data_IF_744235586362
#
_entry.id   IF_744235586362
#
_cell.length_a   1.000
_cell.length_b   1.000
_cell.length_c   1.000
_cell.angle_alpha   90.00
_cell.angle_beta   90.00
_cell.angle_gamma   90.00
#
_symmetry.space_group_name_H-M   'P 1'
#
loop_
_entity.id
_entity.type
_entity.pdbx_description
1 polymer ?
#
# COMPACT_ATOMS: atom_id res chain seq x y z
N UNK A 1 -6.49 30.90 -5.63
CA UNK A 1 -7.98 30.25 -5.13
C UNK A 1 -8.02 28.60 -5.82
N UNK A 2 -8.21 28.91 -7.35
CA UNK A 2 -9.10 27.47 -8.27
C UNK A 2 -7.87 26.76 -7.85
N UNK A 3 -6.80 26.67 -8.14
CA UNK A 3 -5.40 25.57 -7.89
C UNK A 3 -5.87 25.08 -6.73
N UNK A 4 -5.91 25.88 -5.33
CA UNK A 4 -5.86 25.32 -3.50
C UNK A 4 -6.82 24.24 -4.02
N UNK A 5 -8.19 24.76 -4.72
CA UNK A 5 -9.14 23.71 -4.55
C UNK A 5 -9.04 22.58 -5.45
N UNK A 6 -8.28 22.52 -6.68
CA UNK A 6 -7.70 21.34 -7.01
C UNK A 6 -7.26 20.27 -6.86
N UNK A 7 -5.99 20.93 -5.36
CA UNK A 7 -5.17 20.06 -4.90
C UNK A 7 -6.02 19.57 -3.51
N UNK A 8 -6.80 20.77 -3.00
CA UNK A 8 -7.89 19.67 -2.09
C UNK A 8 -8.76 18.64 -2.71
N UNK A 9 -9.89 18.49 -4.00
CA UNK A 9 -9.78 18.03 -4.60
C UNK A 9 -9.50 16.51 -5.18
N UNK A 10 -8.22 16.71 -5.67
CA UNK A 10 -6.93 15.69 -6.24
C UNK A 10 -6.80 14.75 -4.58
N UNK A 11 -6.86 15.46 -3.69
CA UNK A 11 -6.75 14.75 -2.50
C UNK A 11 -7.35 14.02 -1.91
N UNK A 12 -8.87 14.66 -1.88
CA UNK A 12 -9.95 13.63 -2.07
C UNK A 12 -10.50 12.37 -2.75
N UNK A 13 -9.68 12.73 -3.97
CA UNK A 13 -10.27 11.63 -5.17
C UNK A 13 -8.90 10.79 -4.62
N UNK A 14 -7.90 11.03 -3.85
CA UNK A 14 -6.76 10.18 -3.70
C UNK A 14 -6.79 8.83 -2.56
N UNK A 15 -7.46 9.38 -1.62
CA UNK A 15 -8.54 9.16 -0.42
C UNK A 15 -9.07 7.90 -0.77
N UNK A 16 -10.44 8.64 -1.51
CA UNK A 16 -11.49 7.50 -1.68
C UNK A 16 -10.99 6.63 -2.90
N UNK A 17 -10.14 6.56 -3.73
CA UNK A 17 -9.20 5.76 -4.36
C UNK A 17 -8.50 4.57 -3.38
N UNK A 18 -8.04 5.20 -2.60
CA UNK A 18 -7.19 4.01 -1.50
C UNK A 18 -7.96 3.56 -0.71
N UNK A 19 -9.27 3.82 -0.05
CA UNK A 19 -10.46 3.26 0.68
C UNK A 19 -11.04 2.40 -0.06
N UNK A 20 -11.28 2.76 -1.71
CA UNK A 20 -12.28 1.85 -2.38
C UNK A 20 -11.33 0.78 -2.79
N UNK A 21 -9.84 0.71 -3.40
CA UNK A 21 -8.90 -0.01 -3.18
C UNK A 21 -9.24 -1.21 -2.06
N UNK A 22 -8.69 -0.56 -0.90
CA UNK A 22 -8.92 -1.88 0.54
C UNK A 22 -9.66 -2.58 0.29
N UNK A 23 -11.31 -2.08 0.06
CA UNK A 23 -12.64 -2.51 -0.04
C UNK A 23 -12.47 -3.44 -1.11
N UNK A 24 -12.11 -3.65 -2.63
CA UNK A 24 -11.95 -3.95 -3.87
C UNK A 24 -11.35 -5.49 -3.37
N UNK A 25 -10.15 -5.57 -2.71
CA UNK A 25 -9.35 -6.50 -2.13
C UNK A 25 -9.87 -7.40 -1.36
N UNK A 26 -10.44 -6.79 -0.32
CA UNK A 26 -11.43 -7.74 0.68
C UNK A 26 -12.45 -8.49 -0.02
N UNK A 27 -12.86 -7.47 -1.12
CA UNK A 27 -14.27 -8.36 -1.90
C UNK A 27 -13.87 -9.79 -2.62
N UNK A 28 -12.18 -9.21 -3.37
CA UNK A 28 -11.30 -10.16 -4.14
C UNK A 28 -10.63 -11.67 -3.06
N UNK A 29 -10.16 -10.63 -1.85
CA UNK A 29 -9.08 -11.94 -1.21
C UNK A 29 -10.04 -12.70 -0.39
N UNK A 30 -11.53 -12.27 0.14
CA UNK A 30 -12.61 -13.40 0.72
C UNK A 30 -12.46 -14.91 -0.23
N UNK A 31 -12.42 -14.43 -1.35
CA UNK A 31 -13.02 -15.97 -2.25
C UNK A 31 -11.68 -16.71 -2.64
N UNK A 32 -10.76 -16.31 -2.40
CA UNK A 32 -9.84 -16.86 -3.59
C UNK A 32 -8.45 -16.17 -4.28
N UNK A 33 -8.41 -14.81 -3.82
CA UNK A 33 -7.10 -13.85 -4.81
C UNK A 33 -6.23 -14.22 -3.83
N UNK A 34 -5.78 -14.31 -2.53
CA UNK A 34 -4.65 -14.37 -2.05
C UNK A 34 -3.45 -15.63 -2.83
N UNK A 35 -4.53 -16.09 -3.65
CA UNK A 35 -2.71 -16.40 -4.26
C UNK A 35 -2.49 -15.92 -5.98
N UNK A 36 -3.48 -14.78 -5.86
CA UNK A 36 -2.04 -13.64 -6.64
C UNK A 36 -1.66 -12.87 -5.96
N UNK A 37 -1.16 -12.95 -4.61
CA UNK A 37 -0.21 -12.33 -4.32
C UNK A 37 0.94 -13.33 -3.43
N UNK A 38 0.38 -14.49 -3.52
CA UNK A 38 2.07 -15.35 -3.14
C UNK A 38 2.88 -15.60 -4.45
N UNK A 39 2.64 -14.34 -5.25
CA UNK A 39 4.36 -14.09 -6.21
C UNK A 39 5.71 -13.16 -5.87
N UNK A 40 5.21 -13.19 -4.93
CA UNK A 40 6.00 -12.02 -3.78
C UNK A 40 7.06 -12.14 -2.93
N UNK A 41 7.49 -13.96 -2.64
CA UNK A 41 7.87 -14.42 -2.22
C UNK A 41 9.58 -14.44 -2.25
N UNK A 42 9.69 -13.79 -3.51
CA UNK A 42 11.72 -13.30 -3.59
C UNK A 42 11.83 -11.52 -3.65
N UNK A 43 12.28 -11.12 -2.68
CA UNK A 43 12.47 -9.81 -2.79
C UNK A 43 13.13 -8.81 -3.89
N UNK A 44 13.80 -10.08 -4.90
CA UNK A 44 14.35 -9.47 -6.57
C UNK A 44 13.07 -8.67 -7.15
N UNK A 45 11.53 -10.39 -7.26
CA UNK A 45 10.65 -9.91 -7.53
C UNK A 45 9.85 -8.70 -6.95
N UNK A 46 10.06 -8.28 -5.89
CA UNK A 46 9.35 -7.05 -5.48
C UNK A 46 10.26 -5.79 -5.72
N UNK A 47 11.62 -6.28 -6.16
CA UNK A 47 12.13 -4.97 -6.41
C UNK A 47 11.97 -4.56 -7.76
N UNK A 48 12.03 -5.68 -9.02
CA UNK A 48 11.20 -5.17 -10.24
C UNK A 48 10.23 -4.94 -10.05
N UNK A 49 8.97 -5.37 -9.82
CA UNK A 49 7.63 -4.61 -9.15
C UNK A 49 7.56 -3.06 -9.20
N UNK A 50 8.63 -3.15 -8.34
CA UNK A 50 8.70 -1.37 -8.10
C UNK A 50 9.35 -0.50 -8.82
N UNK A 51 10.00 -1.02 -9.78
CA UNK A 51 10.90 -0.14 -10.33
C UNK A 51 10.19 -0.08 -11.85
N UNK A 52 8.95 -1.46 -12.07
CA UNK A 52 8.22 -1.24 -12.92
C UNK A 52 6.95 -0.73 -12.90
N UNK A 53 6.10 -0.35 -11.59
CA UNK A 53 5.35 0.51 -11.18
C UNK A 53 6.12 2.15 -11.18
N UNK A 54 6.94 2.20 -11.08
CA UNK A 54 7.48 3.65 -11.00
C UNK A 54 7.56 3.99 -12.56
N UNK A 55 8.70 3.44 -13.11
CA UNK A 55 8.67 3.42 -14.79
C UNK A 55 7.24 3.66 -15.32
N UNK A 56 6.18 3.02 -15.26
CA UNK A 56 4.68 3.07 -16.25
C UNK A 56 4.09 4.22 -15.59
N UNK A 57 4.06 4.81 -13.99
CA UNK A 57 4.13 5.83 -13.54
C UNK A 57 4.48 6.88 -13.80
N UNK A 58 5.75 6.99 -13.85
CA UNK A 58 7.11 8.42 -13.69
C UNK A 58 6.94 9.14 -12.52
N UNK A 59 6.04 8.18 -11.14
CA UNK A 59 6.09 8.84 -9.82
C UNK A 59 6.51 7.70 -8.93
N UNK A 60 7.50 8.23 -8.23
CA UNK A 60 7.77 7.20 -7.23
C UNK A 60 6.84 7.44 -5.75
N UNK A 61 6.82 8.61 -5.53
CA UNK A 61 5.79 9.05 -4.61
C UNK A 61 4.68 8.51 -4.76
N UNK A 62 3.88 8.57 -5.97
CA UNK A 62 2.67 7.52 -6.46
C UNK A 62 3.04 6.10 -5.99
N UNK A 63 4.30 5.33 -6.88
CA UNK A 63 4.21 3.61 -6.52
C UNK A 63 4.34 3.69 -5.12
N UNK A 64 4.94 4.23 -4.08
CA UNK A 64 5.44 4.29 -2.81
C UNK A 64 4.34 4.02 -2.10
N UNK A 65 3.27 5.37 -2.73
CA UNK A 65 1.92 5.54 -2.08
C UNK A 65 0.74 4.01 -2.00
N UNK A 66 1.04 4.04 -3.23
CA UNK A 66 0.10 2.32 -3.49
C UNK A 66 0.45 1.34 -2.74
N UNK A 67 1.68 1.28 -2.76
CA UNK A 67 2.41 0.00 -1.57
C UNK A 67 1.83 0.36 -0.29
N UNK A 68 2.06 1.79 0.41
CA UNK A 68 1.49 2.32 1.52
C UNK A 68 0.06 1.53 1.85
N UNK A 69 -0.75 1.88 0.73
CA UNK A 69 -1.88 1.73 0.71
C UNK A 69 -2.52 -0.11 0.76
N UNK A 70 -1.78 -0.47 -0.05
CA UNK A 70 -2.00 -1.88 0.16
C UNK A 70 -1.02 -2.35 1.42
N UNK A 71 -0.36 -1.91 2.14
CA UNK A 71 -0.01 -2.61 3.56
C UNK A 71 -1.41 -2.13 4.49
N UNK A 72 -1.50 -1.01 4.58
CA UNK A 72 -3.06 -0.58 5.32
C UNK A 72 -3.69 -1.18 5.00
N UNK A 73 -4.24 -2.04 3.96
CA UNK A 73 -5.50 -2.43 3.90
C UNK A 73 -5.14 -4.06 3.88
N UNK A 74 -4.20 -4.60 4.71
CA UNK A 74 -3.34 -5.66 5.07
C UNK A 74 -3.21 -6.59 3.86
N UNK A 75 -3.21 -6.02 3.11
CA UNK A 75 -3.41 -7.04 1.62
C UNK A 75 -1.63 -7.23 0.79
N UNK A 76 -0.75 -6.92 1.81
CA UNK A 76 0.29 -6.60 1.23
C UNK A 76 1.72 -6.51 2.70
N UNK A 77 2.25 -7.22 3.00
CA UNK A 77 3.28 -7.34 4.60
C UNK A 77 3.95 -7.06 4.03
N UNK A 78 4.39 -6.11 5.25
CA UNK A 78 5.96 -5.16 4.95
C UNK A 78 7.09 -5.61 4.46
N UNK A 79 7.41 -6.84 5.30
CA UNK A 79 8.50 -7.57 4.68
C UNK A 79 8.40 -7.43 2.65
N UNK A 80 7.32 -7.89 1.85
CA UNK A 80 7.28 -7.70 0.86
C UNK A 80 6.73 -6.44 0.57
N UNK A 81 6.68 -5.30 1.32
CA UNK A 81 6.69 -4.17 0.75
C UNK A 81 8.03 -3.35 0.78
N UNK A 82 9.16 -3.73 1.80
CA UNK A 82 10.03 -3.16 1.33
C UNK A 82 10.87 -2.93 -0.07
N UNK A 83 11.29 -4.59 -0.58
CA UNK A 83 11.87 -4.36 -1.99
C UNK A 83 11.07 -3.52 -2.71
N UNK A 84 9.88 -3.67 -2.95
CA UNK A 84 8.97 -3.01 -3.55
C UNK A 84 9.03 -1.44 -3.97
N UNK A 85 9.18 -0.50 -2.24
CA UNK A 85 9.90 0.75 -1.88
C UNK A 85 11.31 0.82 -2.56
N UNK A 86 11.99 -0.04 -1.99
CA UNK A 86 13.25 0.09 -2.73
C UNK A 86 13.54 0.43 -4.01
N UNK A 87 12.79 -0.67 -4.86
CA UNK A 87 12.33 -0.47 -6.43
C UNK A 87 11.83 0.72 -7.06
N UNK A 88 11.11 1.28 -6.25
CA UNK A 88 10.33 2.51 -6.95
C UNK A 88 11.31 3.66 -6.38
N UNK A 89 12.39 3.75 -5.49
CA UNK A 89 13.56 4.32 -5.34
C UNK A 89 14.33 4.40 -7.02
N UNK A 90 14.46 2.93 -6.94
CA UNK A 90 15.28 3.02 -8.44
C UNK A 90 14.96 3.82 -10.00
N UNK A 91 13.84 3.41 -9.49
CA UNK A 91 12.41 3.76 -11.13
C UNK A 91 12.55 5.20 -10.95
N UNK A 92 12.73 6.31 -9.90
CA UNK A 92 12.82 7.74 -10.04
C UNK A 92 14.27 8.17 -11.28
N UNK A 93 15.58 7.07 -11.17
CA UNK A 93 16.20 7.41 -12.04
C UNK A 93 16.39 7.46 -13.74
N UNK A 94 15.23 6.46 -13.83
CA UNK A 94 14.72 6.46 -15.30
C UNK A 94 13.97 7.71 -15.81
N UNK A 95 13.84 8.24 -14.91
CA UNK A 95 12.83 9.90 -15.28
C UNK A 95 13.95 10.68 -15.68
N UNK A 96 15.30 10.94 -14.94
CA UNK A 96 15.67 11.58 -14.55
C UNK A 96 16.57 11.88 -16.08
N UNK A 97 16.67 10.30 -16.60
CA UNK A 97 17.83 10.27 -17.25
C UNK A 97 17.00 10.53 -18.38
N UNK A 98 15.87 10.07 -18.81
CA UNK A 98 14.86 11.06 -19.61
C UNK A 98 15.03 12.38 -20.15
N UNK A 99 15.43 12.88 -18.68
CA UNK A 99 15.24 14.60 -18.74
C UNK A 99 16.69 15.29 -19.29
N UNK A 100 17.48 14.37 -18.78
CA UNK A 100 18.23 14.89 -19.28
C UNK A 100 18.87 14.51 -20.69
N UNK A 101 18.60 13.62 -21.21
CA UNK A 101 18.58 13.13 -22.93
C UNK A 101 17.60 14.54 -23.75
N UNK A 102 17.16 15.29 -23.27
CA UNK A 102 16.48 16.16 -24.05
C UNK A 102 17.63 17.19 -24.35
N UNK A 103 18.76 17.27 -23.52
CA UNK A 103 19.64 18.29 -24.21
C UNK A 103 20.56 17.80 -24.87
N UNK A 104 20.16 16.37 -25.80
CA UNK A 104 21.53 16.06 -26.81
C UNK A 104 21.60 16.90 -27.84
N UNK A 105 20.95 18.12 -27.87
CA UNK A 105 21.51 19.08 -29.48
C UNK A 105 22.37 19.98 -28.91
N UNK A 106 22.95 19.70 -27.53
CA UNK A 106 24.03 20.58 -27.34
C UNK A 106 25.16 19.89 -26.22
N UNK A 107 26.21 19.54 -26.66
CA UNK A 107 27.53 18.51 -25.74
C UNK A 107 27.87 18.68 -24.84
N UNK A 108 28.03 20.33 -24.59
CA UNK A 108 28.22 20.78 -23.20
C UNK A 108 27.07 20.93 -22.44
N UNK A 109 26.05 21.05 -22.66
CA UNK A 109 24.73 21.42 -22.25
C UNK A 109 24.04 19.54 -21.30
N UNK A 110 24.35 19.05 -22.62
CA UNK A 110 24.08 17.27 -22.16
C UNK A 110 25.06 17.17 -21.61
N UNK A 111 26.30 16.80 -21.15
CA UNK A 111 26.97 16.13 -19.93
C UNK A 111 26.72 16.91 -19.16
N UNK A 112 26.43 18.24 -18.57
CA UNK A 112 26.04 18.68 -17.53
C UNK A 112 24.75 18.17 -17.00
N UNK A 113 23.86 18.27 -17.76
CA UNK A 113 23.03 18.12 -17.15
C UNK A 113 22.97 15.90 -16.69
N UNK A 114 23.19 15.51 -17.69
CA UNK A 114 23.43 13.72 -17.58
C UNK A 114 24.21 13.26 -16.20
N UNK A 115 25.24 14.08 -16.27
CA UNK A 115 25.90 14.41 -14.70
C UNK A 115 25.34 14.87 -13.99
N UNK A 116 24.26 16.02 -13.78
CA UNK A 116 23.61 16.26 -12.82
C UNK A 116 22.62 15.11 -12.28
N UNK A 117 21.93 14.48 -13.41
CA UNK A 117 21.10 13.27 -13.28
C UNK A 117 21.24 12.19 -12.69
N UNK A 118 22.47 12.23 -13.12
CA UNK A 118 23.33 10.56 -12.61
C UNK A 118 24.14 10.71 -10.96
N UNK A 119 24.05 11.70 -10.42
CA UNK A 119 24.37 12.04 -8.46
C UNK A 119 23.28 11.79 -8.08
N UNK A 120 21.99 11.83 -8.14
CA UNK A 120 20.81 10.78 -7.75
C UNK A 120 20.25 9.70 -7.66
N UNK A 121 20.67 9.44 -9.17
CA UNK A 121 20.93 8.05 -9.55
C UNK A 121 21.97 6.64 -8.97
N UNK A 122 22.73 7.50 -8.83
CA UNK A 122 23.94 6.88 -8.20
C UNK A 122 23.72 6.72 -6.95
N UNK A 123 23.60 7.68 -5.84
CA UNK A 123 22.58 7.75 -4.85
C UNK A 123 21.72 6.51 -4.55
N UNK A 124 20.85 6.74 -5.54
CA UNK A 124 19.66 5.37 -4.81
C UNK A 124 20.15 4.00 -5.25
N UNK A 125 20.56 4.15 -6.09
CA UNK A 125 21.18 2.61 -6.59
C UNK A 125 22.09 1.72 -6.24
N UNK A 126 22.99 2.89 -5.25
CA UNK A 126 24.39 2.45 -4.30
C UNK A 126 23.35 2.24 -2.64
N UNK A 127 22.16 3.43 -2.62
CA UNK A 127 21.85 2.62 -1.54
C UNK A 127 20.85 1.16 -1.52
N UNK A 128 20.10 1.27 -2.98
CA UNK A 128 19.85 0.02 -2.76
C UNK A 128 20.98 -1.51 -2.58
N UNK A 129 21.47 -1.23 -3.70
CA UNK A 129 22.72 -2.27 -3.91
C UNK A 129 23.47 -2.69 -2.28
N UNK A 130 23.19 -1.23 -1.34
CA UNK A 130 24.32 -2.18 -0.05
C UNK A 130 22.23 -2.38 0.89
N UNK A 131 21.46 -1.80 0.76
CA UNK A 131 20.43 -2.00 1.67
C UNK A 131 19.96 -3.53 1.32
N UNK A 132 19.63 -3.67 0.24
CA UNK A 132 18.34 -4.56 -0.10
C UNK A 132 19.33 -5.72 0.44
N UNK A 133 21.00 -6.06 0.23
CA UNK A 133 21.51 -7.37 0.13
C UNK A 133 21.60 -7.74 1.97
N UNK A 134 21.98 -6.69 2.65
CA UNK A 134 21.69 -6.58 4.05
C UNK A 134 20.11 -6.78 4.92
N UNK A 135 19.08 -6.13 4.45
CA UNK A 135 18.27 -6.42 4.71
C UNK A 135 17.60 -7.75 4.65
N UNK A 136 17.88 -8.27 3.15
CA UNK A 136 17.59 -10.23 3.33
C UNK A 136 18.57 -10.97 3.78
N UNK A 137 19.83 -10.29 4.36
CA UNK A 137 20.48 -11.47 4.78
C UNK A 137 20.21 -11.43 6.44
N UNK A 138 19.90 -10.22 6.86
CA UNK A 138 19.62 -10.04 8.25
C UNK A 138 18.34 -10.97 8.50
N UNK A 139 17.42 -10.73 7.51
CA UNK A 139 16.05 -11.28 8.05
C UNK A 139 16.12 -12.82 7.41
N UNK A 140 16.72 -13.56 6.58
CA UNK A 140 17.26 -15.05 6.75
C UNK A 140 17.78 -15.48 8.34
N UNK A 141 18.51 -14.32 8.81
CA UNK A 141 19.33 -14.73 10.08
C UNK A 141 18.21 -14.74 11.30
N UNK A 142 17.13 -13.35 11.22
CA UNK A 142 16.31 -13.39 12.32
C UNK A 142 15.05 -14.28 12.04
N UNK A 143 14.75 -14.16 10.91
CA UNK A 143 13.27 -15.06 10.69
C UNK A 143 12.40 -14.58 10.68
N UNK A 144 12.35 -13.28 11.67
CA UNK A 144 10.87 -12.39 11.74
C UNK A 144 11.09 -11.05 10.96
N UNK A 145 12.13 -11.07 9.98
CA UNK A 145 12.71 -9.80 9.22
C UNK A 145 13.86 -8.73 9.20
N UNK A 146 14.46 -8.00 8.45
CA UNK A 146 16.02 -7.54 8.69
C UNK A 146 15.78 -6.12 9.07
N UNK A 147 16.38 -5.18 9.29
CA UNK A 147 16.59 -4.17 10.19
C UNK A 147 15.66 -3.05 9.47
N UNK A 148 15.61 -2.96 8.09
CA UNK A 148 14.32 -1.90 7.94
C UNK A 148 13.24 -2.38 8.53
N UNK A 149 13.11 -3.26 8.04
CA UNK A 149 12.00 -4.37 8.45
C UNK A 149 11.30 -3.80 9.87
N UNK A 150 12.36 -3.85 10.89
CA UNK A 150 12.73 -4.14 12.94
C UNK A 150 12.26 -2.57 12.84
N UNK A 151 13.01 -1.85 12.19
CA UNK A 151 13.33 0.22 12.37
C UNK A 151 11.58 0.31 11.88
N UNK A 152 11.04 -0.22 11.10
CA UNK A 152 10.04 -0.07 10.56
C UNK A 152 8.50 -0.27 11.86
N UNK A 153 8.56 -1.55 12.16
CA UNK A 153 7.69 -1.74 13.23
C UNK A 153 8.46 -1.47 14.13
N UNK A 154 9.00 -0.61 14.85
CA UNK A 154 9.58 -0.18 16.43
C UNK A 154 9.33 0.94 16.01
N UNK A 155 9.12 1.96 15.08
CA UNK A 155 8.50 3.18 14.67
C UNK A 155 6.80 2.92 14.60
N UNK A 156 6.43 2.39 13.86
CA UNK A 156 4.18 2.03 14.19
C UNK A 156 4.61 1.67 15.52
N UNK A 157 5.04 1.38 16.36
CA UNK A 157 4.88 0.70 17.81
C UNK A 157 4.35 2.01 18.59
N UNK A 158 5.92 2.49 18.46
CA UNK A 158 6.24 3.78 19.53
C UNK A 158 5.19 5.38 18.90
N UNK A 159 4.45 4.71 18.03
CA UNK A 159 3.51 6.11 17.79
C UNK A 159 1.88 5.52 17.63
N UNK A 160 1.63 4.87 17.54
CA UNK A 160 0.73 3.37 17.64
C UNK A 160 0.82 3.38 18.96
N UNK A 161 0.83 2.77 19.96
CA UNK A 161 0.95 2.15 21.53
C UNK A 161 0.57 3.17 22.53
N UNK A 162 1.40 4.33 21.95
CA UNK A 162 1.14 5.53 23.30
C UNK A 162 -0.72 6.23 22.80
N UNK A 163 -1.45 5.93 21.64
CA UNK A 163 -2.34 6.37 21.51
C UNK A 163 -3.60 5.40 21.34
N UNK A 164 -3.81 5.28 22.94
CA UNK A 164 -4.94 4.79 23.40
C UNK A 164 -6.41 5.22 23.20
N UNK A 165 -6.67 6.61 22.10
CA UNK A 165 -7.41 6.91 21.21
C UNK A 165 -7.30 6.42 19.95
N UNK A 166 -8.30 5.52 19.44
CA UNK A 166 -8.92 4.94 18.21
C UNK A 166 -9.77 6.62 17.71
N UNK A 167 -9.05 7.56 17.65
CA UNK A 167 -9.52 8.52 16.43
C UNK A 167 -10.11 8.13 15.11
N UNK A 168 -11.44 7.87 14.93
CA UNK A 168 -12.13 7.95 14.25
C UNK A 168 -11.54 8.73 12.74
N UNK A 169 -10.91 8.51 11.61
CA UNK A 169 -9.95 9.37 10.95
C UNK A 169 -11.09 10.29 10.29
N UNK A 170 -11.36 11.51 10.39
CA UNK A 170 -12.16 12.74 9.95
C UNK A 170 -12.15 12.69 8.71
N UNK A 171 -10.67 12.10 8.16
CA UNK A 171 -10.92 12.02 6.62
C UNK A 171 -12.03 10.54 6.26
N UNK A 172 -11.82 9.57 7.01
CA UNK A 172 -12.73 8.31 6.80
C UNK A 172 -14.10 8.90 6.73
N UNK A 173 -14.48 9.65 7.75
CA UNK A 173 -16.14 9.93 7.73
C UNK A 173 -16.62 11.01 6.38
N UNK A 174 -15.08 11.63 5.69
CA UNK A 174 -15.45 11.98 4.48
C UNK A 174 -15.68 11.72 3.05
N UNK A 175 -14.96 10.37 3.17
CA UNK A 175 -14.42 9.47 2.51
C UNK A 175 -16.03 8.25 2.33
N UNK A 176 -16.01 7.81 3.07
CA UNK A 176 -16.67 6.47 3.20
C UNK A 176 -18.24 6.79 2.62
N UNK A 177 -19.36 7.67 2.82
CA UNK A 177 -20.71 7.45 2.23
C UNK A 177 -20.36 7.70 0.72
N UNK A 178 -19.38 7.62 0.03
CA UNK A 178 -19.15 8.02 -1.58
C UNK A 178 -18.52 6.42 -1.98
N UNK A 179 -17.78 5.90 -1.00
CA UNK A 179 -17.04 4.37 -1.28
C UNK A 179 -17.98 3.36 -0.87
N UNK A 180 -19.14 3.46 0.22
CA UNK A 180 -19.99 2.27 0.50
C UNK A 180 -21.21 2.99 -0.48
N UNK A 181 -21.46 4.07 -1.07
CA UNK A 181 -22.29 3.98 -2.40
C UNK A 181 -21.77 3.40 -3.34
N UNK A 182 -20.67 3.27 -3.50
CA UNK A 182 -19.40 2.35 -5.04
C UNK A 182 -19.65 1.14 -4.74
N UNK A 183 -19.31 0.08 -3.22
CA UNK A 183 -19.17 -1.07 -2.93
C UNK A 183 -18.93 -0.85 -1.40
N UNK A 184 -19.57 -1.44 -0.80
CA UNK A 184 -20.11 -1.81 0.79
C UNK A 184 -20.16 -3.60 0.49
N UNK A 185 -18.78 -3.89 1.53
CA UNK A 185 -18.28 -4.93 2.03
C UNK A 185 -18.76 -5.57 2.90
N UNK A 186 -19.58 -6.90 3.38
CA UNK A 186 -19.83 -7.39 4.34
C UNK A 186 -19.17 -7.73 5.48
N UNK A 187 -18.61 -7.12 6.16
CA UNK A 187 -17.48 -7.14 6.91
C UNK A 187 -17.70 -8.35 8.18
N UNK A 188 -18.85 -8.96 8.50
CA UNK A 188 -19.11 -10.07 8.91
C UNK A 188 -18.95 -10.95 8.32
N UNK A 189 -18.94 -11.22 6.98
CA UNK A 189 -18.83 -12.39 6.61
C UNK A 189 -16.97 -12.36 6.10
N UNK A 190 -16.62 -11.00 5.72
CA UNK A 190 -15.01 -11.00 5.64
C UNK A 190 -14.50 -11.90 7.06
N UNK A 191 -14.66 -11.09 8.07
CA UNK A 191 -14.43 -11.49 9.40
C UNK A 191 -14.49 -12.95 9.99
N UNK A 192 -15.84 -13.52 9.32
CA UNK A 192 -15.75 -15.44 9.27
C UNK A 192 -14.75 -15.73 8.34
N UNK A 193 -15.23 -15.44 7.28
CA UNK A 193 -14.10 -16.36 6.45
C UNK A 193 -12.39 -16.24 6.89
N UNK A 194 -12.04 -15.39 7.71
CA UNK A 194 -10.74 -14.96 7.93
C UNK A 194 -10.22 -16.11 9.15
N UNK A 195 -11.09 -16.12 9.65
CA UNK A 195 -11.04 -16.97 10.71
C UNK A 195 -10.85 -18.95 10.25
N UNK A 196 -11.32 -19.24 9.09
CA UNK A 196 -11.29 -20.76 8.51
C UNK A 196 -12.57 -21.36 8.67
N UNK A 197 -11.81 -22.55 8.44
CA UNK A 197 -13.68 -23.55 8.30
C UNK A 197 -13.07 -23.77 9.88
N UNK A 198 -14.28 -24.64 10.12
CA UNK A 198 -14.15 -24.98 11.91
C UNK A 198 -13.38 -26.41 11.83
N UNK A 199 -12.25 -26.76 12.69
CA UNK A 199 -12.00 -27.83 12.81
C UNK A 199 -13.14 -29.03 13.35
N UNK A 200 -12.93 -29.70 12.48
CA UNK A 200 -13.36 -31.04 12.87
C UNK A 200 -12.90 -31.61 13.94
N UNK A 201 -13.92 -32.20 14.77
CA UNK A 201 -14.16 -33.05 16.08
C UNK A 201 -13.18 -34.47 15.21
N UNK A 202 -12.03 -34.58 16.05
CA UNK A 202 -11.21 -35.89 15.51
C UNK A 202 -11.45 -36.92 15.94
N UNK A 203 -12.02 -38.31 15.19
CA UNK A 203 -12.49 -39.87 15.30
C UNK A 203 -12.46 -40.24 16.83
N UNK A 204 -10.94 -39.58 17.39
CA UNK A 204 -9.97 -40.46 18.54
C UNK A 204 -10.41 -39.28 19.88
N UNK A 205 -11.15 -38.50 19.81
CA UNK A 205 -12.05 -37.47 20.48
C UNK A 205 -11.89 -38.38 22.14
N UNK A 206 -11.73 -37.75 22.91
CA UNK A 206 -12.91 -38.06 24.43
C UNK A 206 -13.88 -37.94 24.27
N UNK A 207 -14.82 -38.94 24.55
CA UNK A 207 -16.13 -38.69 24.51
C UNK A 207 -17.01 -38.92 23.27
N UNK A 208 -15.82 -39.83 21.83
CA UNK A 208 -16.79 -39.99 21.09
C UNK A 208 -17.46 -41.33 20.75
N UNK A 209 -18.70 -41.52 21.06
CA UNK A 209 -18.90 -43.13 21.07
C UNK A 209 -19.61 -43.13 19.93
N UNK A 210 -19.52 -42.95 19.09
CA UNK A 210 -19.70 -43.42 17.32
C UNK A 210 -19.09 -42.56 16.05
N UNK A 211 -19.86 -41.79 15.21
CA UNK A 211 -19.47 -41.74 14.10
C UNK A 211 -19.69 -39.87 14.34
N UNK A 212 -18.90 -39.30 14.87
CA UNK A 212 -18.85 -38.00 15.03
C UNK A 212 -18.20 -37.19 13.83
N UNK A 213 -18.07 -37.65 12.70
CA UNK A 213 -17.94 -37.03 11.57
C UNK A 213 -18.76 -35.17 10.86
N UNK A 214 -19.56 -35.17 11.85
CA UNK A 214 -20.44 -34.23 11.63
C UNK A 214 -20.25 -33.32 13.09
N UNK A 215 -19.65 -33.26 13.78
CA UNK A 215 -19.04 -32.70 15.29
C UNK A 215 -17.87 -31.76 14.93
N UNK A 216 -18.69 -30.53 14.80
CA UNK A 216 -17.31 -29.28 15.08
C UNK A 216 -17.26 -28.74 16.48
N UNK A 217 -15.55 -28.19 16.40
CA UNK A 217 -15.13 -27.24 17.53
C UNK A 217 -14.70 -25.64 16.86
N UNK A 218 -16.17 -25.00 17.63
CA UNK A 218 -16.25 -23.54 16.84
C UNK A 218 -15.63 -22.64 18.22
N UNK A 219 -14.37 -21.54 17.79
CA UNK A 219 -13.72 -21.03 18.98
C UNK A 219 -15.03 -19.80 19.54
N UNK A 220 -15.45 -19.18 20.06
CA UNK A 220 -15.98 -18.30 20.48
C UNK A 220 -15.75 -17.17 19.68
N UNK A 221 -14.58 -16.64 19.31
CA UNK A 221 -14.44 -15.51 18.24
C UNK A 221 -15.42 -16.08 16.71
N UNK A 222 -15.02 -17.42 16.42
CA UNK A 222 -16.17 -17.77 15.62
C UNK A 222 -17.36 -17.54 15.47
N UNK A 223 -18.05 -18.01 16.25
CA UNK A 223 -19.47 -17.94 16.80
C UNK A 223 -19.99 -16.46 17.02
N UNK A 224 -19.12 -15.75 17.34
CA UNK A 224 -19.32 -14.41 17.57
C UNK A 224 -19.57 -13.61 15.86
N UNK A 225 -18.37 -14.31 15.15
CA UNK A 225 -18.16 -13.70 13.85
C UNK A 225 -19.19 -14.31 13.01
N UNK A 226 -20.24 -15.42 13.06
CA UNK A 226 -21.40 -16.40 12.61
C UNK A 226 -22.43 -15.69 12.66
N UNK A 227 -22.45 -15.28 14.25
CA UNK A 227 -23.71 -14.98 14.64
C UNK A 227 -24.40 -13.37 14.01
N UNK A 228 -23.28 -12.76 13.44
CA UNK A 228 -23.50 -11.60 12.56
C UNK A 228 -23.45 -11.61 11.34
N UNK A 229 -23.05 -12.79 10.93
CA UNK A 229 -23.98 -13.09 9.39
C UNK A 229 -24.95 -13.59 9.40
N UNK A 230 -25.79 -14.92 10.25
CA UNK A 230 -26.93 -15.28 10.29
C UNK A 230 -26.84 -15.99 11.40
N UNK A 231 -27.51 -14.99 12.59
CA UNK A 231 -28.16 -15.48 13.53
C UNK A 231 -29.07 -16.35 13.75
N UNK A 232 -30.21 -16.83 13.15
CA UNK A 232 -31.42 -17.25 12.65
C UNK A 232 -30.31 -18.74 12.25
N UNK A 233 -29.84 -18.71 11.17
CA UNK A 233 -29.07 -20.21 10.84
C UNK A 233 -28.09 -20.69 11.67
N UNK A 234 -26.97 -19.70 12.59
CA UNK A 234 -26.29 -20.03 13.31
C UNK A 234 -27.31 -20.80 14.49
N UNK A 235 -28.11 -20.09 15.34
CA UNK A 235 -29.21 -20.99 16.27
C UNK A 235 -30.16 -22.03 16.02
N UNK A 236 -30.08 -22.19 14.47
CA UNK A 236 -30.30 -23.80 14.46
C UNK A 236 -29.77 -25.22 14.21
N UNK A 237 -28.07 -24.74 14.03
CA UNK A 237 -27.44 -25.87 14.69
C UNK A 237 -27.54 -26.50 15.78
N UNK A 238 -27.77 -27.88 15.90
CA UNK A 238 -28.21 -28.57 16.84
C UNK A 238 -26.28 -28.47 17.87
N UNK A 239 -26.19 -28.20 18.96
CA UNK A 239 -25.28 -28.78 19.96
C UNK A 239 -24.93 -29.81 20.37
N UNK A 240 -23.61 -30.24 20.42
CA UNK A 240 -23.03 -31.28 20.59
C UNK A 240 -22.30 -31.43 22.69
N UNK A 241 -22.30 -32.46 23.28
CA UNK A 241 -21.41 -32.15 23.85
C UNK A 241 -20.19 -32.35 23.94
N UNK A 242 -20.17 -31.03 24.89
CA UNK A 242 -19.02 -29.99 25.49
C UNK A 242 -17.71 -31.00 25.93
N UNK A 243 -17.73 -31.89 25.79
CA UNK A 243 -16.27 -32.81 26.48
C UNK A 243 -16.04 -32.69 25.57
N UNK A 244 -16.03 -32.80 24.03
CA UNK A 244 -15.51 -33.21 22.84
C UNK A 244 -14.85 -31.87 22.37
N UNK A 245 -14.58 -31.18 22.85
CA UNK A 245 -13.94 -29.45 22.29
C UNK A 245 -13.31 -28.90 24.14
N UNK A 246 -11.89 -28.70 23.42
CA UNK A 246 -11.11 -28.24 24.79
C UNK A 246 -12.02 -26.66 25.24
N UNK A 247 -11.22 -26.40 26.52
CA UNK A 247 -12.00 -25.34 26.65
C UNK A 247 -11.77 -24.21 25.70
N UNK A 248 -12.95 -23.08 25.43
CA UNK A 248 -12.72 -22.02 24.95
C UNK A 248 -13.40 -22.29 23.71
N UNK A 249 -13.75 -23.95 23.42
CA UNK A 249 -14.22 -24.15 21.91
C UNK A 249 -15.74 -24.64 22.36
N UNK A 250 -16.94 -24.26 21.24
CA UNK A 250 -18.27 -24.83 21.97
C UNK A 250 -18.46 -25.76 20.26
N UNK A 251 -18.53 -26.87 20.79
CA UNK A 251 -19.05 -28.21 20.10
C UNK A 251 -20.75 -27.74 19.38
N UNK A 252 -20.36 -27.60 17.75
CA UNK A 252 -21.57 -27.45 17.20
C UNK A 252 -21.59 -28.88 15.79
N UNK A 253 -22.49 -29.41 15.66
CA UNK A 253 -23.11 -30.35 14.65
C UNK A 253 -23.90 -29.28 13.50
N UNK A 254 -22.86 -30.03 12.24
CA UNK A 254 -23.62 -29.28 10.98
C UNK A 254 -22.53 -28.11 10.78
N UNK A 255 -21.46 -27.61 11.45
CA UNK A 255 -20.74 -26.42 11.63
C UNK A 255 -20.45 -26.30 10.41
N UNK A 256 -19.93 -26.96 9.43
CA UNK A 256 -19.55 -26.97 7.97
C UNK A 256 -20.45 -26.57 7.41
N UNK A 257 -21.38 -27.03 7.07
CA UNK A 257 -22.53 -26.84 6.21
C UNK A 257 -23.05 -25.45 6.30
N UNK A 258 -22.72 -24.94 7.21
CA UNK A 258 -23.18 -23.52 7.32
C UNK A 258 -22.15 -22.72 7.31
N UNK A 259 -21.26 -23.33 7.51
CA UNK A 259 -19.69 -22.05 6.99
C UNK A 259 -20.05 -22.31 5.46
N UNK A 260 -20.00 -23.65 4.51
CA UNK A 260 -20.47 -23.31 3.17
C UNK A 260 -20.92 -22.77 2.62
N UNK A 261 -22.55 -23.04 3.33
CA UNK A 261 -22.88 -22.40 2.55
C UNK A 261 -22.91 -20.68 2.37
N UNK A 262 -23.02 -19.77 4.29
CA UNK A 262 -23.56 -18.62 4.25
C UNK A 262 -21.98 -18.16 4.92
N UNK A 263 -21.03 -18.41 4.53
CA UNK A 263 -19.44 -17.72 4.84
C UNK A 263 -18.48 -18.37 3.40
N UNK A 264 -18.81 -19.46 2.51
CA UNK A 264 -18.11 -19.67 1.57
C UNK A 264 -18.65 -19.36 0.49
N UNK A 265 -20.23 -19.45 0.04
CA UNK A 265 -21.10 -19.10 -1.03
C UNK A 265 -21.70 -18.24 -0.83
N UNK A 266 -21.60 -17.46 0.29
CA UNK A 266 -22.47 -16.12 1.23
C UNK A 266 -21.67 -14.88 0.01
N UNK A 267 -23.04 -14.16 -0.18
CA UNK A 267 -21.91 -12.82 -1.08
C UNK A 267 -21.29 -11.57 -0.50
N UNK A 268 -19.64 -11.26 -1.00
CA UNK A 268 -18.93 -10.69 0.12
C UNK A 268 -19.63 -8.94 -0.10
N UNK A 269 -20.23 -8.88 -1.44
CA UNK A 269 -20.90 -7.49 -1.45
C UNK A 269 -22.22 -7.45 -1.02
N UNK A 270 -22.26 -6.35 -0.22
CA UNK A 270 -23.80 -6.38 0.50
C UNK A 270 -24.53 -5.33 -0.25
N UNK A 271 -23.76 -4.28 -0.61
CA UNK A 271 -24.56 -3.26 -1.40
C UNK A 271 -23.64 -2.55 -2.25
N UNK A 272 -24.13 -1.50 -2.91
CA UNK A 272 -22.92 -0.45 -3.77
C UNK A 272 -23.28 -0.83 -5.19
N UNK A 273 -23.24 0.11 -6.54
CA UNK A 273 -23.22 -0.02 -7.98
C UNK A 273 -22.39 -1.14 -8.32
N UNK A 274 -21.76 -1.82 -7.79
CA UNK A 274 -21.07 -2.76 -8.58
C UNK A 274 -21.13 -4.42 -7.77
N UNK A 275 -22.58 -4.28 -6.87
CA UNK A 275 -23.18 -5.94 -6.83
C UNK A 275 -23.31 -6.75 -8.00
N UNK A 276 -24.40 -6.43 -8.74
CA UNK A 276 -25.09 -6.48 -10.03
C UNK A 276 -23.48 -7.57 -10.97
N UNK A 277 -22.32 -7.25 -10.80
CA UNK A 277 -21.02 -8.34 -11.22
C UNK A 277 -20.97 -9.44 -10.40
N UNK A 278 -21.70 -9.71 -8.88
CA UNK A 278 -20.91 -10.35 -8.34
C UNK A 278 -19.51 -10.30 -7.57
N UNK A 279 -19.14 -10.94 -6.44
CA UNK A 279 -17.79 -10.78 -5.83
C UNK A 279 -16.85 -10.36 -6.60
N UNK A 280 -16.30 -11.65 -7.17
CA UNK A 280 -14.89 -11.05 -8.25
C UNK A 280 -14.94 -10.41 -9.05
N UNK A 281 -16.04 -10.28 -10.17
CA UNK A 281 -15.90 -9.18 -10.96
C UNK A 281 -16.34 -7.82 -10.48
N UNK A 282 -17.07 -7.84 -9.37
CA UNK A 282 -17.33 -6.37 -8.71
C UNK A 282 -15.71 -6.22 -8.55
N UNK A 283 -15.46 -6.61 -7.45
CA UNK A 283 -14.24 -6.65 -7.08
C UNK A 283 -13.09 -5.96 -7.75
N UNK A 284 -13.13 -6.82 -8.54
CA UNK A 284 -11.68 -6.65 -9.63
C UNK A 284 -12.15 -5.42 -10.60
N UNK A 285 -13.47 -5.20 -11.05
CA UNK A 285 -13.74 -3.57 -11.51
C UNK A 285 -13.26 -2.57 -10.75
N UNK A 286 -13.59 -2.20 -9.32
CA UNK A 286 -13.59 -1.74 -7.86
C UNK A 286 -12.29 -1.44 -8.35
N UNK A 287 -11.43 -2.29 -8.12
CA UNK A 287 -9.75 -2.41 -8.05
C UNK A 287 -9.25 -1.40 -9.26
N UNK A 288 -9.42 -2.18 -10.75
CA UNK A 288 -8.96 -1.14 -11.65
C UNK A 288 -9.98 0.47 -11.76
N UNK A 289 -11.27 0.51 -11.05
CA UNK A 289 -11.32 1.88 -11.10
C UNK A 289 -10.51 2.55 -9.98
N UNK A 290 -10.59 2.09 -8.84
CA UNK A 290 -9.53 2.55 -7.59
C UNK A 290 -8.08 3.09 -8.00
N UNK A 291 -7.22 1.80 -8.79
CA UNK A 291 -5.92 2.50 -9.58
C UNK A 291 -6.05 2.92 -10.61
N UNK A 292 -7.30 3.39 -11.34
CA UNK A 292 -7.08 4.59 -12.27
C UNK A 292 -7.21 6.09 -11.61
N UNK A 293 -8.45 6.04 -10.26
CA UNK A 293 -8.59 7.21 -9.62
C UNK A 293 -7.28 7.59 -8.94
N UNK A 294 -6.87 6.56 -8.62
CA UNK A 294 -4.77 7.07 -7.84
C UNK A 294 -4.43 7.11 -8.52
N UNK A 295 -3.86 7.05 -9.98
CA UNK A 295 -3.05 7.58 -10.55
C UNK A 295 -3.46 8.47 -11.36
N UNK A 296 -4.88 9.07 -11.68
CA UNK A 296 -5.27 10.25 -12.27
C UNK A 296 -5.52 11.19 -11.21
N UNK A 297 -5.67 11.02 -9.77
CA UNK A 297 -5.32 11.95 -8.52
C UNK A 297 -3.96 12.91 -8.28
N UNK A 298 -3.25 11.70 -8.63
CA UNK A 298 -1.80 11.87 -8.05
C UNK A 298 -1.19 12.70 -9.48
N UNK A 299 -1.67 12.31 -10.61
CA UNK A 299 -1.08 12.98 -12.16
C UNK A 299 -1.46 14.33 -11.35
N UNK A 300 -3.00 14.82 -11.48
CA UNK A 300 -3.69 15.92 -10.94
C UNK A 300 -2.61 16.61 -10.31
N UNK A 301 -2.47 16.26 -9.13
CA UNK A 301 -1.78 17.09 -7.50
C UNK A 301 -0.46 17.13 -8.38
N UNK A 302 0.03 16.15 -8.88
CA UNK A 302 1.95 16.47 -9.48
C UNK A 302 1.73 18.11 -10.36
N UNK A 303 1.05 17.60 -11.07
CA UNK A 303 0.75 19.01 -12.37
C UNK A 303 0.28 19.84 -11.86
N UNK A 304 -0.43 20.27 -10.92
CA UNK A 304 -0.90 21.42 -9.92
C UNK A 304 -0.16 21.62 -9.26
N UNK A 305 0.48 21.31 -8.40
CA UNK A 305 1.89 21.54 -7.52
C UNK A 305 2.60 21.92 -7.97
N UNK A 306 3.14 21.72 -9.11
CA UNK A 306 4.16 21.96 -10.28
C UNK A 306 4.04 23.18 -10.81
N UNK A 307 2.64 23.55 -11.52
CA UNK A 307 2.14 24.64 -11.82
C UNK A 307 2.13 25.73 -10.79
N UNK A 308 2.22 25.43 -9.42
CA UNK A 308 1.85 26.39 -8.45
C UNK A 308 3.61 26.59 -8.26
N UNK A 309 4.40 25.78 -8.03
CA UNK A 309 5.57 26.56 -7.68
C UNK A 309 6.81 26.60 -8.28
N UNK A 310 6.82 26.39 -10.24
CA UNK A 310 7.74 26.44 -11.29
C UNK A 310 8.26 27.84 -10.76
N UNK A 311 7.51 28.98 -10.76
CA UNK A 311 8.38 30.35 -10.66
C UNK A 311 8.65 30.61 -9.31
N UNK A 312 8.54 30.12 -8.27
CA UNK A 312 9.17 30.14 -6.82
C UNK A 312 10.20 29.42 -6.39
N UNK A 313 10.18 27.91 -7.22
CA UNK A 313 10.87 26.90 -6.68
C UNK A 313 12.64 27.36 -7.56
N UNK A 314 11.92 27.50 -8.84
CA UNK A 314 13.33 28.26 -9.37
C UNK A 314 14.01 29.14 -8.71
N UNK A 315 13.48 30.54 -8.28
CA UNK A 315 14.26 31.26 -7.55
C UNK A 315 14.74 31.02 -6.54
N UNK A 316 13.86 30.07 -5.40
CA UNK A 316 14.37 29.28 -4.28
C UNK A 316 15.67 28.16 -4.82
N UNK A 317 15.34 27.69 -5.55
CA UNK A 317 16.70 27.06 -5.76
C UNK A 317 18.08 27.90 -6.75
N UNK A 318 17.95 28.86 -7.36
CA UNK A 318 19.05 29.83 -7.39
C UNK A 318 19.44 30.44 -5.79
N UNK A 319 18.70 30.94 -5.27
CA UNK A 319 19.33 31.68 -4.24
C UNK A 319 19.95 29.62 -2.53
N UNK A 320 19.84 28.81 -3.34
CA UNK A 320 20.43 27.56 -2.86
C UNK A 320 21.52 27.60 -3.08
N UNK A 321 22.05 27.89 -4.39
CA UNK A 321 23.35 28.01 -4.99
C UNK A 321 24.40 28.35 -4.43
N UNK A 322 24.02 29.60 -3.80
CA UNK A 322 24.43 30.27 -2.85
C UNK A 322 24.50 30.44 -1.41
N UNK A 323 23.95 29.53 -0.94
CA UNK A 323 24.36 28.90 0.43
C UNK A 323 25.42 28.07 0.55
N UNK A 324 25.33 27.76 2.43
CA UNK A 324 26.24 26.29 2.36
C UNK A 324 25.87 24.91 2.13
N UNK A 325 26.28 23.96 2.08
CA UNK A 325 25.64 23.04 1.54
C UNK A 325 24.91 22.21 2.52
N UNK A 326 25.28 22.25 3.44
CA UNK A 326 24.18 22.13 4.66
C UNK A 326 22.77 22.22 4.50
N UNK A 327 22.45 24.00 4.45
CA UNK A 327 21.44 25.11 4.24
C UNK A 327 20.75 24.45 3.15
N UNK A 328 21.84 24.51 2.06
CA UNK A 328 20.90 23.45 0.77
C UNK A 328 20.00 22.11 0.75
N UNK A 329 20.96 21.43 1.56
CA UNK A 329 20.35 20.22 1.47
C UNK A 329 18.75 20.71 2.81
N UNK A 330 18.87 21.49 3.21
CA UNK A 330 17.78 21.41 4.32
C UNK A 330 16.95 22.66 2.96
N UNK A 331 16.92 23.19 2.31
CA UNK A 331 16.08 23.99 1.47
C UNK A 331 15.22 22.87 0.44
N UNK A 332 16.19 21.85 -0.41
CA UNK A 332 16.23 20.44 -1.09
C UNK A 332 14.97 19.65 -0.28
N UNK A 333 14.94 19.98 1.27
CA UNK A 333 14.15 19.01 1.88
C UNK A 333 12.46 19.73 1.73
N UNK A 334 12.77 21.22 2.00
CA UNK A 334 11.56 21.80 2.21
C UNK A 334 10.72 21.61 0.89
N UNK A 335 11.52 22.21 -0.32
CA UNK A 335 11.34 22.20 -1.43
C UNK A 335 10.54 20.71 -1.97
N UNK A 336 11.24 19.76 -1.70
CA UNK A 336 10.50 18.06 -1.70
C UNK A 336 9.25 18.18 -0.87
N UNK A 337 9.51 18.27 0.05
CA UNK A 337 8.00 18.59 1.01
C UNK A 337 7.15 19.26 0.24
N UNK A 338 7.20 20.52 -0.07
CA UNK A 338 6.14 20.85 -0.36
C UNK A 338 5.66 21.04 -2.19
N UNK A 339 6.31 20.69 -2.96
CA UNK A 339 6.29 19.74 -4.27
C UNK A 339 6.02 18.65 -3.86
N UNK A 340 5.82 17.80 -2.61
CA UNK A 340 5.34 16.48 -2.59
C UNK A 340 6.02 15.28 -4.18
N UNK A 341 7.12 16.03 -4.46
CA UNK A 341 7.77 15.25 -5.45
C UNK A 341 9.02 15.39 -5.37
N UNK A 342 10.12 14.27 -5.36
CA UNK A 342 11.49 14.26 -5.76
C UNK A 342 12.06 14.62 -6.86
N UNK A 343 11.47 13.90 -7.84
CA UNK A 343 11.79 13.35 -8.81
C UNK A 343 11.25 15.15 -9.80
N UNK A 344 9.82 15.67 -9.47
CA UNK A 344 9.88 16.75 -10.30
C UNK A 344 11.04 17.93 -9.83
N UNK A 345 11.51 17.29 -8.46
CA UNK A 345 12.86 18.56 -7.92
C UNK A 345 13.74 18.61 -8.64
N UNK A 346 14.41 17.34 -8.81
CA UNK A 346 15.73 16.74 -9.44
C UNK A 346 15.20 16.96 -10.96
N UNK A 347 14.26 16.64 -11.68
CA UNK A 347 13.85 17.19 -12.98
C UNK A 347 13.90 18.49 -13.14
N UNK A 348 13.92 19.30 -12.01
CA UNK A 348 13.83 21.05 -12.46
C UNK A 348 15.12 21.20 -12.25
N UNK A 349 16.01 20.37 -11.77
CA UNK A 349 17.54 20.85 -11.06
C UNK A 349 17.94 20.47 -12.51
N UNK A 350 18.16 19.50 -12.77
CA UNK A 350 18.78 18.46 -14.45
C UNK A 350 18.51 20.06 -15.75
N UNK A 351 17.93 20.53 -16.13
CA UNK A 351 17.94 21.64 -16.97
C UNK A 351 18.52 23.14 -16.81
N UNK A 352 18.92 23.22 -15.42
CA UNK A 352 19.95 24.45 -14.79
C UNK A 352 21.31 23.78 -14.54
N UNK A 353 21.64 22.12 -14.22
CA UNK A 353 22.88 22.34 -14.72
C UNK A 353 23.47 22.34 -16.33
N UNK A 354 22.41 21.88 -16.75
CA UNK A 354 22.61 22.19 -18.42
C UNK A 354 22.91 23.25 -18.85
N UNK A 355 22.04 24.43 -18.53
CA UNK A 355 22.33 25.39 -18.94
C UNK A 355 23.57 26.52 -18.34
N UNK A 356 24.02 25.98 -16.92
CA UNK A 356 25.34 25.99 -16.45
C UNK A 356 24.80 27.30 -15.48
N UNK A 357 23.69 26.88 -15.17
CA UNK A 357 23.09 28.12 -14.18
C UNK A 357 22.92 27.59 -12.59
N UNK A 358 23.80 26.21 -12.23
CA UNK A 358 24.15 25.52 -11.25
C UNK A 358 25.29 24.55 -11.80
N UNK A 359 26.02 24.19 -10.62
CA UNK A 359 27.08 23.60 -10.65
C UNK A 359 26.23 21.75 -10.51
N UNK A 360 27.44 20.95 -10.81
CA UNK A 360 27.11 19.48 -10.68
C UNK A 360 27.12 19.46 -8.93
N UNK A 361 27.73 19.73 -8.35
CA UNK A 361 28.31 19.92 -6.74
C UNK A 361 27.74 20.95 -6.29
N UNK A 362 26.90 21.86 -6.41
CA UNK A 362 26.01 22.59 -5.44
C UNK A 362 24.17 21.48 -5.98
N UNK A 363 24.63 21.10 -6.84
CA UNK A 363 22.91 20.10 -7.20
C UNK A 363 22.61 19.17 -6.22
N UNK A 364 23.95 18.66 -5.55
CA UNK A 364 24.51 17.33 -4.82
C UNK A 364 23.43 17.27 -3.67
N UNK A 365 23.58 18.50 -2.73
CA UNK A 365 22.73 19.00 -1.57
C UNK A 365 21.53 18.98 -1.39
N UNK A 366 21.49 20.09 -2.50
CA UNK A 366 19.72 20.08 -2.97
C UNK A 366 19.37 18.63 -3.28
N UNK A 367 19.70 17.86 -4.19
CA UNK A 367 19.31 16.74 -4.31
C UNK A 367 19.03 15.71 -3.09
N UNK A 368 20.20 15.73 -2.33
CA UNK A 368 19.93 14.90 -0.72
C UNK A 368 19.00 15.17 0.01
N UNK A 369 18.22 16.72 0.04
CA UNK A 369 17.01 16.94 0.57
C UNK A 369 15.93 16.55 0.55
#
# INVERSE_FOLDING_TARGET
VWRVFGVLAALYCFLFGLDLMGVSFKALGGKGAGKLFAITENPISGLMVGILATVLVQSSSTSTSIVVGLVAAGQLAVHNAIPIVMGANIGTSVTNTIVSMAHVGERKELERAFSGATVHDMFNMLSVIVLLPVEVVVGAIQRDGGPIYWLSMTMADAIVSKSEVTFPSPIKAIVNPIVDHFLDPDKAVIKAMSLGPPPAVASDALGCEGDCSTSFCVSKAMHAAWAKVDEAGLLSLPACPQELCGEGFECLQNAASFYAEYIEEGEIIASGFLKPLGDVAGGAVALVCSLLAICFSLFCLVKLLHALMIGKAKVMILRATSMNDYLAMGVGGILTFVVQSSSVVTSALTPLCGLGLMTVEKMLPVTLG
#
